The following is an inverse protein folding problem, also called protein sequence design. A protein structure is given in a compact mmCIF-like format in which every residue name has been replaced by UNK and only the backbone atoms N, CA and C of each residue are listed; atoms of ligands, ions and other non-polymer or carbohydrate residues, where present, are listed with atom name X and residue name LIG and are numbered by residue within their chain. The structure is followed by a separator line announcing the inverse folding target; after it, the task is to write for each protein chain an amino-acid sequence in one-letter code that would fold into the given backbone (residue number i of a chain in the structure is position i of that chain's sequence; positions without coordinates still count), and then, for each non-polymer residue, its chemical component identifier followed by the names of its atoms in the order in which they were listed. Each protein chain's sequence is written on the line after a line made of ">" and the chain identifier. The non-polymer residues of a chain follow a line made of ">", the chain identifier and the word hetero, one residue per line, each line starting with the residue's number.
data_IF_632331980059
#
_entry.id   IF_632331980059
#
_cell.length_a   1.000
_cell.length_b   1.000
_cell.length_c   1.000
_cell.angle_alpha   90.00
_cell.angle_beta   90.00
_cell.angle_gamma   90.00
#
_symmetry.space_group_name_H-M   'P 1'
#
loop_
_entity.id
_entity.type
_entity.pdbx_description
1 polymer ?
#
# COMPACT_ATOMS: atom_id res chain seq x y z
N UNK A 1 -7.21 -0.72 8.57
CA UNK A 1 -6.51 -0.33 7.68
C UNK A 1 -4.77 -0.14 7.41
N UNK A 2 -4.24 -1.18 7.03
CA UNK A 2 -2.91 -1.51 7.43
C UNK A 2 -2.14 -0.34 6.71
N UNK A 3 -1.01 0.32 6.83
CA UNK A 3 0.18 1.33 6.65
C UNK A 3 0.97 0.26 5.68
N UNK A 4 1.20 0.10 4.25
CA UNK A 4 1.93 -0.06 3.63
C UNK A 4 3.51 0.37 3.76
N UNK A 5 4.07 -0.12 4.99
CA UNK A 5 5.65 0.35 5.16
C UNK A 5 6.48 -0.24 3.98
N UNK A 6 7.68 0.31 2.86
CA UNK A 6 7.85 -0.47 2.27
C UNK A 6 8.68 -1.21 2.24
N UNK A 7 8.38 -2.49 2.04
CA UNK A 7 8.77 -3.75 2.32
C UNK A 7 10.17 -4.13 2.05
N UNK A 8 11.18 -3.11 1.00
CA UNK A 8 12.18 -2.91 1.46
C UNK A 8 13.40 -2.38 2.55
N UNK A 9 12.34 -1.30 3.09
CA UNK A 9 13.22 -0.87 4.16
C UNK A 9 12.89 -1.53 5.58
N UNK A 10 11.72 -2.41 5.44
CA UNK A 10 11.48 -3.81 6.91
C UNK A 10 12.78 -4.93 6.84
N UNK A 11 12.94 -4.60 5.14
CA UNK A 11 13.70 -6.28 5.13
C UNK A 11 15.55 -5.89 5.45
N UNK A 12 15.40 -4.49 5.35
CA UNK A 12 17.16 -3.76 5.86
C UNK A 12 17.21 -3.01 6.73
N UNK A 13 15.72 -3.34 7.78
CA UNK A 13 15.87 -2.56 9.17
C UNK A 13 17.09 -3.41 10.04
N UNK A 14 17.90 -2.59 10.91
CA UNK A 14 18.41 -3.48 12.04
C UNK A 14 17.55 -3.89 13.40
N UNK A 15 18.17 -4.87 13.68
CA UNK A 15 17.33 -5.88 14.55
C UNK A 15 16.75 -4.93 15.94
N UNK A 16 18.63 -3.87 16.89
CA UNK A 16 18.08 -3.32 17.97
C UNK A 16 16.99 -1.90 17.71
N UNK A 17 16.77 -1.82 16.27
CA UNK A 17 16.31 -0.71 16.10
C UNK A 17 14.77 -0.24 15.49
N UNK A 18 14.95 -1.41 14.66
CA UNK A 18 13.74 -1.47 13.81
C UNK A 18 12.24 -1.32 14.04
N UNK A 19 11.81 -1.96 15.52
CA UNK A 19 10.58 -1.47 16.20
C UNK A 19 10.48 -0.81 17.43
N UNK A 20 10.24 -0.29 17.68
CA UNK A 20 9.80 0.68 19.28
C UNK A 20 7.85 0.54 19.41
N UNK A 21 8.04 -0.41 20.99
CA UNK A 21 6.67 0.22 21.75
C UNK A 21 6.71 1.26 22.31
N UNK A 22 5.20 2.19 22.42
CA UNK A 22 5.51 3.86 23.03
C UNK A 22 3.59 2.98 23.18
N UNK A 23 3.39 3.32 24.71
CA UNK A 23 1.99 3.40 24.84
C UNK A 23 0.93 2.36 24.42
N UNK A 24 1.47 0.97 24.23
CA UNK A 24 0.70 0.04 23.33
C UNK A 24 0.59 0.08 21.95
N UNK A 25 1.13 1.05 21.79
CA UNK A 25 1.50 1.14 20.09
C UNK A 25 2.86 0.69 19.32
N UNK A 26 2.57 0.60 18.26
CA UNK A 26 3.97 -0.06 17.69
C UNK A 26 4.39 0.48 16.50
N UNK A 27 5.94 1.53 16.76
CA UNK A 27 6.65 2.15 15.54
C UNK A 27 7.75 1.49 15.07
N UNK A 28 7.12 1.49 13.65
CA UNK A 28 8.64 0.47 13.12
C UNK A 28 9.74 2.15 12.68
N UNK A 29 10.64 2.01 13.27
CA UNK A 29 11.99 2.73 12.24
C UNK A 29 12.32 2.40 10.99
N UNK A 30 12.45 3.69 9.84
CA UNK A 30 12.34 3.37 8.92
C UNK A 30 13.65 4.35 8.16
N UNK A 31 14.43 3.42 7.78
CA UNK A 31 16.17 4.27 7.06
C UNK A 31 15.80 4.67 5.81
N UNK A 32 15.97 5.53 5.19
CA UNK A 32 15.76 5.78 3.65
C UNK A 32 16.66 5.92 2.94
N UNK A 33 18.01 5.11 2.20
CA UNK A 33 19.14 5.07 1.35
C UNK A 33 19.10 6.86 1.55
N UNK A 34 17.80 7.49 0.65
CA UNK A 34 18.12 8.86 0.09
C UNK A 34 17.71 9.86 0.80
N UNK A 35 16.84 9.53 1.66
CA UNK A 35 16.00 10.23 2.43
C UNK A 35 16.17 10.36 4.43
N UNK A 36 15.33 11.22 4.90
CA UNK A 36 15.51 11.23 6.16
C UNK A 36 14.52 9.74 7.15
N UNK A 37 15.20 9.40 7.76
CA UNK A 37 15.23 8.44 9.01
C UNK A 37 13.69 8.50 9.55
N UNK A 38 12.77 8.12 9.16
CA UNK A 38 10.94 8.24 10.21
C UNK A 38 10.73 7.16 10.87
N UNK A 39 9.65 7.29 11.92
CA UNK A 39 9.25 6.24 12.70
C UNK A 39 7.71 6.41 11.92
N UNK A 40 7.41 5.12 11.77
CA UNK A 40 6.14 5.07 11.21
C UNK A 40 4.76 4.28 12.45
N UNK A 41 4.15 4.52 12.84
CA UNK A 41 3.11 3.51 13.21
C UNK A 41 2.62 2.71 12.91
N UNK A 42 2.51 1.54 13.43
CA UNK A 42 2.31 0.31 12.79
C UNK A 42 0.75 -0.51 13.50
N UNK A 43 0.01 -1.61 12.68
CA UNK A 43 -0.85 -1.67 13.40
C UNK A 43 -0.14 -2.89 14.36
N UNK A 44 -1.23 -3.38 15.72
CA UNK A 44 -0.36 -4.00 16.73
C UNK A 44 -0.06 -5.78 15.96
N UNK A 45 -0.31 -6.09 15.31
CA UNK A 45 -0.67 -7.47 14.25
C UNK A 45 0.50 -7.43 13.56
N UNK A 46 1.10 -6.28 13.33
CA UNK A 46 2.13 -6.27 12.36
C UNK A 46 3.06 -6.09 13.09
N UNK A 47 2.98 -5.38 14.35
CA UNK A 47 4.26 -5.23 14.87
C UNK A 47 4.45 -6.80 15.50
N UNK A 48 3.70 -7.16 15.81
CA UNK A 48 3.42 -8.69 16.76
C UNK A 48 4.37 -9.71 15.67
N UNK A 49 4.39 -9.30 14.16
CA UNK A 49 4.63 -10.04 13.05
C UNK A 49 6.05 -10.25 13.15
N UNK A 50 6.55 -8.33 13.00
CA UNK A 50 7.63 -8.03 13.35
C UNK A 50 8.85 -9.32 14.43
N UNK A 51 8.04 -8.86 15.63
CA UNK A 51 8.26 -9.26 16.75
C UNK A 51 9.18 -10.89 16.68
N UNK A 52 8.13 -11.76 16.10
CA UNK A 52 8.15 -13.23 16.15
C UNK A 52 9.29 -13.20 15.29
N UNK A 53 9.25 -12.31 13.87
CA UNK A 53 10.46 -12.32 12.99
C UNK A 53 11.88 -12.32 13.76
N UNK A 54 11.91 -11.41 14.38
CA UNK A 54 13.16 -10.77 15.60
C UNK A 54 13.47 -12.05 16.47
N UNK A 55 12.34 -13.01 16.89
CA UNK A 55 12.99 -13.73 17.39
C UNK A 55 13.19 -15.36 16.74
N UNK A 56 12.37 -15.28 16.25
CA UNK A 56 13.24 -16.75 14.76
C UNK A 56 14.06 -16.35 14.36
N UNK A 57 14.69 -15.29 13.79
CA UNK A 57 16.03 -14.42 13.45
C UNK A 57 17.54 -15.01 14.43
N UNK A 58 16.91 -14.74 15.76
CA UNK A 58 17.95 -14.66 16.69
C UNK A 58 17.77 -16.40 17.15
N UNK A 59 16.77 -16.79 17.06
CA UNK A 59 16.71 -18.80 17.38
C UNK A 59 17.97 -19.39 16.39
N UNK A 60 17.87 -18.69 15.10
CA UNK A 60 18.08 -19.80 14.51
C UNK A 60 19.85 -19.22 13.99
N UNK A 61 19.73 -18.16 13.48
CA UNK A 61 21.19 -17.47 13.37
C UNK A 61 21.93 -16.77 14.21
N UNK A 62 21.57 -16.82 15.56
CA UNK A 62 22.09 -15.95 16.67
C UNK A 62 21.87 -14.55 16.43
N UNK A 63 23.08 -13.72 16.96
CA UNK A 63 23.10 -12.44 16.95
C UNK A 63 23.59 -11.75 15.64
N UNK A 64 22.35 -11.09 14.58
CA UNK A 64 22.67 -10.81 13.22
C UNK A 64 22.30 -8.94 13.65
N UNK A 65 22.90 -8.68 12.68
CA UNK A 65 22.28 -7.21 12.27
C UNK A 65 21.12 -7.01 11.87
N UNK A 66 20.50 -7.58 11.04
CA UNK A 66 19.14 -7.52 10.37
C UNK A 66 18.21 -8.56 11.03
N UNK A 67 16.46 -8.30 10.66
CA UNK A 67 15.54 -8.79 11.20
C UNK A 67 15.37 -9.51 10.07
N UNK A 68 15.80 -9.67 9.03
CA UNK A 68 15.40 -10.34 8.22
C UNK A 68 16.81 -10.81 7.09
N UNK A 69 17.68 -11.67 7.12
CA UNK A 69 18.72 -12.34 6.86
C UNK A 69 18.47 -13.30 5.61
N UNK A 70 19.85 -13.38 4.63
CA UNK A 70 20.41 -14.53 4.02
C UNK A 70 19.81 -15.88 4.69
N UNK A 71 19.92 -17.08 4.04
CA UNK A 71 19.73 -17.82 4.83
C UNK A 71 21.07 -18.94 4.60
N UNK A 72 21.69 -17.85 3.49
CA UNK A 72 23.58 -18.81 3.15
C UNK A 72 24.18 -17.62 3.86
N UNK A 73 24.17 -16.73 4.11
CA UNK A 73 24.98 -15.57 4.62
C UNK A 73 23.90 -14.69 5.47
N UNK A 74 23.78 -15.07 6.58
CA UNK A 74 22.96 -14.13 7.80
C UNK A 74 23.71 -12.62 7.77
N UNK A 75 25.08 -12.47 7.50
CA UNK A 75 25.63 -10.85 7.72
C UNK A 75 25.25 -9.93 6.78
N UNK A 76 24.22 -10.67 6.17
CA UNK A 76 23.42 -9.72 4.79
C UNK A 76 22.17 -9.97 4.89
N UNK A 77 21.55 -8.99 4.78
CA UNK A 77 19.65 -9.07 4.70
C UNK A 77 19.50 -9.57 3.65
N UNK A 78 18.07 -9.74 4.06
CA UNK A 78 17.17 -10.71 2.87
C UNK A 78 16.64 -9.45 2.15
N UNK A 79 17.22 -9.79 0.01
CA UNK A 79 17.22 -8.85 -0.34
C UNK A 79 15.37 -8.44 -0.70
N UNK A 80 14.83 -7.31 -1.22
CA UNK A 80 13.57 -7.29 -1.91
C UNK A 80 13.30 -8.47 -3.20
N UNK A 81 14.07 -8.22 -4.18
CA UNK A 81 14.33 -8.95 -5.18
C UNK A 81 14.01 -10.57 -5.20
N UNK A 82 14.23 -11.06 -3.78
CA UNK A 82 14.04 -12.54 -3.32
C UNK A 82 12.64 -12.77 -2.82
N UNK A 83 12.17 -11.42 -2.29
CA UNK A 83 10.32 -11.51 -2.02
C UNK A 83 9.64 -11.63 -3.10
N UNK A 84 10.12 -10.74 -3.75
CA UNK A 84 9.00 -10.80 -5.18
C UNK A 84 9.32 -12.04 -6.10
N UNK A 85 10.37 -12.67 -5.99
CA UNK A 85 10.98 -13.91 -6.74
C UNK A 85 9.58 -14.88 -6.17
N UNK A 86 9.72 -15.08 -4.94
CA UNK A 86 8.71 -16.12 -4.40
C UNK A 86 7.48 -15.69 -4.41
N UNK A 87 6.61 -14.55 -3.89
CA UNK A 87 5.14 -14.15 -4.28
C UNK A 87 5.16 -14.17 -6.19
N UNK A 88 5.85 -14.19 -6.91
CA UNK A 88 5.87 -14.22 -8.55
C UNK A 88 5.81 -15.52 -8.44
N UNK A 89 6.17 -16.69 -7.86
CA UNK A 89 6.24 -18.20 -7.92
C UNK A 89 4.84 -18.44 -7.04
N UNK A 90 5.05 -18.05 -6.31
CA UNK A 90 3.31 -18.50 -5.19
C UNK A 90 1.82 -18.25 -6.68
N UNK A 91 2.05 -16.67 -7.09
CA UNK A 91 1.08 -16.15 -8.16
C UNK A 91 1.15 -17.19 -9.47
N UNK A 92 2.09 -17.61 -10.26
CA UNK A 92 2.36 -18.62 -10.86
C UNK A 92 1.66 -20.27 -10.70
N UNK A 93 2.27 -20.67 -9.79
CA UNK A 93 1.37 -22.13 -9.09
C UNK A 93 0.05 -21.68 -8.36
N UNK A 94 -0.22 -20.77 -8.04
CA UNK A 94 -1.98 -20.47 -7.32
C UNK A 94 -2.39 -20.14 -9.05
N UNK A 95 -2.16 -19.76 -10.31
CA UNK A 95 -2.70 -18.95 -11.44
C UNK A 95 -3.41 -18.10 -11.13
N UNK A 96 -2.61 -16.91 -10.43
CA UNK A 96 -3.28 -15.70 -9.91
C UNK A 96 -3.39 -14.84 -11.22
N UNK A 97 -4.72 -14.88 -11.59
CA UNK A 97 -4.76 -13.73 -12.65
C UNK A 97 -5.33 -12.36 -11.75
N UNK A 98 -5.72 -11.43 -12.94
CA UNK A 98 -5.90 -9.95 -13.15
C UNK A 98 -7.64 -9.88 -13.37
N UNK A 99 -8.45 -8.58 -13.64
CA UNK A 99 -9.54 -8.40 -14.00
C UNK A 99 -9.60 -8.63 -15.67
N UNK A 100 -8.20 -8.84 -16.37
CA UNK A 100 -7.95 -9.22 -17.40
C UNK A 100 -7.77 -10.15 -18.17
N UNK A 101 -7.38 -10.92 -17.13
CA UNK A 101 -7.52 -12.53 -17.26
C UNK A 101 -5.71 -12.70 -17.61
N UNK A 102 -4.67 -12.07 -17.48
CA UNK A 102 -3.92 -11.73 -17.16
C UNK A 102 -2.77 -12.40 -15.85
N UNK A 103 -1.91 -12.98 -16.17
CA UNK A 103 -1.12 -13.32 -14.68
C UNK A 103 -1.22 -11.76 -13.59
N UNK A 104 -1.30 -12.07 -12.55
CA UNK A 104 -0.50 -10.72 -11.66
C UNK A 104 0.33 -10.35 -11.42
N UNK A 105 0.84 -9.12 -11.72
CA UNK A 105 2.11 -9.08 -11.90
C UNK A 105 2.10 -7.98 -10.58
N UNK A 106 2.85 -8.42 -9.67
CA UNK A 106 3.57 -8.42 -8.59
C UNK A 106 4.92 -7.54 -8.46
N UNK A 107 4.32 -6.17 -7.85
CA UNK A 107 5.58 -5.27 -7.11
C UNK A 107 4.99 -4.46 -6.45
N UNK A 108 6.25 -3.82 -5.15
CA UNK A 108 5.77 -2.80 -4.23
C UNK A 108 5.30 -1.71 -4.68
N UNK A 109 5.49 -1.20 -5.85
CA UNK A 109 4.19 -0.19 -6.30
C UNK A 109 3.25 0.05 -6.37
N UNK A 110 2.80 -1.63 -6.81
CA UNK A 110 1.25 -1.80 -6.77
C UNK A 110 0.55 -1.21 -5.67
N UNK A 111 1.13 -1.85 -4.56
CA UNK A 111 0.75 -1.58 -3.28
C UNK A 111 1.05 0.29 -2.66
N UNK A 112 1.92 0.57 -3.03
CA UNK A 112 1.95 2.21 -3.10
C UNK A 112 0.72 3.03 -3.92
N UNK A 113 0.49 2.46 -4.87
CA UNK A 113 -0.44 2.86 -5.64
C UNK A 113 -1.57 2.79 -5.23
N UNK A 114 -2.65 1.38 -5.06
CA UNK A 114 -3.17 1.44 -4.28
C UNK A 114 -3.17 1.81 -3.26
N UNK A 115 -2.54 2.02 -2.31
CA UNK A 115 -2.85 2.74 -0.72
C UNK A 115 -2.99 4.07 -1.23
N UNK A 116 -1.55 5.27 -2.13
CA UNK A 116 -1.99 6.47 -2.29
C UNK A 116 -3.79 6.84 -3.01
N UNK A 117 -3.95 5.92 -3.79
CA UNK A 117 -5.35 5.94 -4.36
C UNK A 117 -6.73 5.95 -3.27
N UNK A 118 -6.49 5.09 -2.24
CA UNK A 118 -7.01 4.79 -1.24
C UNK A 118 -7.48 6.28 -0.44
N UNK A 119 -6.13 6.64 0.03
CA UNK A 119 -6.32 7.81 1.01
C UNK A 119 -7.08 8.97 0.09
N UNK A 120 -6.45 9.17 -1.43
CA UNK A 120 -7.14 10.32 -1.84
C UNK A 120 -9.16 9.84 -1.93
N UNK A 121 -9.39 8.88 -2.03
CA UNK A 121 -11.13 8.51 -1.44
C UNK A 121 -11.46 9.21 -0.51
N UNK A 122 -10.71 8.82 0.22
CA UNK A 122 -11.10 8.79 2.01
C UNK A 122 -10.66 10.76 2.08
N UNK A 123 -10.38 11.89 1.13
CA UNK A 123 -10.12 12.65 1.47
C UNK A 123 -9.26 13.07 2.03
N UNK A 124 -8.65 12.49 2.30
CA UNK A 124 -7.01 12.77 3.42
C UNK A 124 -6.33 13.73 2.84
N UNK A 125 -5.37 14.78 3.43
CA UNK A 125 -5.07 16.39 2.83
C UNK A 125 -3.53 15.39 2.00
N UNK A 126 -3.35 16.28 0.84
CA UNK A 126 -2.22 15.87 0.00
C UNK A 126 -1.06 15.80 0.87
N UNK A 127 -0.39 16.50 2.00
CA UNK A 127 0.58 17.05 2.74
C UNK A 127 0.64 15.66 3.80
N UNK A 128 -0.50 15.29 4.17
CA UNK A 128 -0.65 13.88 4.72
C UNK A 128 -0.20 12.80 4.14
N UNK A 129 -0.78 12.45 2.97
CA UNK A 129 -0.82 11.74 2.20
C UNK A 129 0.68 11.20 1.83
N UNK A 130 1.45 12.70 1.51
CA UNK A 130 3.04 12.80 1.26
C UNK A 130 4.09 11.92 2.32
N UNK A 131 3.39 12.41 3.63
CA UNK A 131 4.02 11.82 4.48
C UNK A 131 3.96 10.64 4.74
N UNK A 132 2.94 10.33 4.85
CA UNK A 132 2.22 8.76 4.78
C UNK A 132 2.69 7.69 3.97
N UNK A 133 3.08 8.08 2.88
CA UNK A 133 4.12 7.62 1.70
C UNK A 133 5.63 7.94 1.40
N UNK A 134 5.75 9.04 2.61
CA UNK A 134 7.43 8.97 2.57
C UNK A 134 7.66 9.66 1.27
N UNK A 135 7.23 10.64 0.62
CA UNK A 135 6.82 11.75 -0.59
C UNK A 135 8.21 12.91 -0.08
N UNK A 136 8.73 13.30 -1.09
CA UNK A 136 9.51 14.59 -0.45
C UNK A 136 9.22 15.74 -0.59
N UNK A 137 7.73 15.26 -1.85
CA UNK A 137 7.15 16.94 -2.44
C UNK A 137 5.68 16.03 -2.78
N UNK A 138 4.63 17.45 -2.71
CA UNK A 138 3.37 17.26 -3.05
C UNK A 138 3.06 16.72 -4.47
N UNK A 139 4.05 16.70 -5.19
CA UNK A 139 3.85 16.48 -7.10
C UNK A 139 3.55 14.84 -7.20
N UNK A 140 3.96 13.83 -6.33
CA UNK A 140 3.82 12.51 -6.44
C UNK A 140 2.48 12.33 -5.64
N UNK A 141 1.66 12.74 -5.43
CA UNK A 141 0.47 12.97 -4.47
C UNK A 141 -0.76 13.07 -5.86
N UNK A 142 -0.34 14.01 -6.79
CA UNK A 142 -1.40 14.51 -7.62
C UNK A 142 -1.32 13.64 -9.02
N UNK A 143 -0.61 12.50 -8.62
CA UNK A 143 -0.47 11.50 -9.64
C UNK A 143 -1.82 10.52 -9.33
N UNK A 144 -1.58 10.35 -7.85
CA UNK A 144 -3.04 9.03 -7.04
C UNK A 144 -4.26 10.30 -7.92
N UNK A 145 -4.32 11.41 -7.01
CA UNK A 145 -5.75 12.62 -7.53
C UNK A 145 -6.12 12.51 -8.67
N UNK A 146 -4.86 12.15 -9.94
CA UNK A 146 -5.14 12.36 -11.34
C UNK A 146 -6.28 11.03 -11.63
N UNK A 147 -5.67 9.56 -11.34
CA UNK A 147 -6.61 8.70 -11.57
C UNK A 147 -7.98 8.61 -10.29
N UNK A 148 -7.75 9.35 -9.05
CA UNK A 148 -9.49 9.39 -8.66
C UNK A 148 -10.34 10.06 -9.69
N UNK A 149 -9.88 11.17 -9.77
CA UNK A 149 -10.58 11.89 -10.47
C UNK A 149 -11.03 11.43 -11.72
N UNK A 150 -10.32 10.59 -12.65
CA UNK A 150 -10.82 10.31 -14.02
C UNK A 150 -11.77 8.78 -13.43
N UNK A 151 -11.70 7.72 -12.35
CA UNK A 151 -12.78 7.13 -11.65
C UNK A 151 -13.92 7.64 -11.26
N UNK A 152 -13.81 9.00 -10.77
CA UNK A 152 -14.93 10.07 -10.61
C UNK A 152 -15.42 10.47 -11.34
N UNK A 153 -14.84 10.97 -12.73
CA UNK A 153 -15.48 11.49 -13.66
C UNK A 153 -16.35 9.93 -14.67
N UNK A 154 -15.74 9.31 -14.30
CA UNK A 154 -16.16 7.85 -15.33
C UNK A 154 -17.73 7.21 -14.43
N UNK A 155 -17.29 7.96 -13.15
CA UNK A 155 -19.07 6.93 -12.04
C UNK A 155 -20.10 8.10 -12.19
N UNK A 156 -19.43 9.24 -12.25
CA UNK A 156 -20.68 10.10 -12.38
C UNK A 156 -21.40 10.57 -13.98
N UNK A 157 -20.47 10.41 -15.27
CA UNK A 157 -20.92 10.08 -15.91
C UNK A 157 -21.94 8.62 -15.97
N UNK A 158 -21.92 8.06 -15.69
CA UNK A 158 -23.29 6.51 -15.45
C UNK A 158 -24.25 7.19 -14.40
N UNK A 159 -23.72 7.89 -13.76
CA UNK A 159 -24.84 8.46 -12.89
C UNK A 159 -25.76 9.63 -13.42
N UNK A 160 -25.29 10.38 -14.27
CA UNK A 160 -25.88 11.58 -15.24
C UNK A 160 -26.77 10.51 -16.03
N UNK A 161 -26.13 9.80 -16.88
CA UNK A 161 -26.82 8.85 -17.91
C UNK A 161 -27.86 8.10 -17.37
N UNK A 162 -28.09 7.89 -16.02
CA UNK A 162 -29.43 7.15 -15.53
C UNK A 162 -30.19 7.90 -14.81
N UNK A 163 -29.61 9.41 -14.77
CA UNK A 163 -30.45 10.49 -13.85
C UNK A 163 -31.30 11.07 -15.64
N UNK A 164 -30.67 10.92 -16.59
CA UNK A 164 -30.91 11.67 -17.70
C UNK A 164 -31.85 10.96 -18.19
N UNK A 165 -31.87 9.71 -18.02
CA UNK A 165 -33.08 8.82 -18.63
C UNK A 165 -34.53 8.64 -17.84
N UNK A 166 -34.35 9.06 -16.48
CA UNK A 166 -35.64 9.11 -15.44
C UNK A 166 -35.87 10.44 -15.82
N UNK A 167 -35.53 11.47 -15.88
CA UNK A 167 -35.89 13.04 -16.73
C UNK A 167 -36.86 13.09 -18.02
N UNK A 168 -36.08 12.30 -18.69
CA UNK A 168 -36.79 12.24 -20.30
C UNK A 168 -38.23 11.19 -20.21
N UNK A 169 -37.95 10.19 -19.27
CA UNK A 169 -39.46 9.75 -18.92
C UNK A 169 -40.47 10.24 -18.47
N UNK A 170 -40.15 11.16 -17.28
CA UNK A 170 -40.69 12.27 -16.53
C UNK A 170 -41.49 13.62 -17.49
N UNK A 171 -40.81 13.81 -18.47
CA UNK A 171 -40.82 15.03 -19.19
C UNK A 171 -41.83 14.27 -19.94
N UNK A 172 -41.47 13.19 -21.14
CA UNK A 172 -42.83 12.41 -21.81
C UNK A 172 -43.96 12.21 -20.80
N UNK A 173 -44.25 11.83 -19.44
CA UNK A 173 -45.08 11.77 -18.65
C UNK A 173 -46.13 13.29 -18.49
N UNK A 174 -45.24 14.25 -18.70
CA UNK A 174 -45.67 15.28 -18.52
C UNK A 174 -46.64 16.10 -20.05
N UNK A 175 -46.10 15.60 -21.07
CA UNK A 175 -46.97 16.04 -22.24
C UNK A 175 -48.44 15.30 -22.11
N UNK A 176 -48.73 14.85 -21.47
CA UNK A 176 -49.53 14.00 -21.24
C UNK A 176 -51.14 14.94 -20.53
N UNK A 177 -50.78 16.48 -19.90
CA UNK A 177 -51.57 17.37 -19.09
C UNK A 177 -51.85 18.70 -20.32
N UNK A 178 -52.22 18.59 -21.12
CA UNK A 178 -52.55 19.91 -21.36
C UNK A 178 -53.44 20.14 -20.91
N UNK A 179 -53.38 21.66 -20.12
CA UNK A 179 -54.21 22.53 -19.27
C UNK A 179 -55.28 23.10 -20.33
#
# INVERSE_FOLDING_TARGET
>A
MQSLVPIMQICCGKLQDCLREKEGRYFVRIDQVKSITYEKAVSNEVGRLILKAMEYTKERYGETEYVFVKKDDPTKPYQYGMIQAQVMRMIRQKDIRDDNGELLKFGTHIFRHCYGKKLTELHIEDWMIARLLGHKTLQSVHHYRRIGNKVMADETRKTREKMDLILMDIIKGWDGYEL
#
